data_IF_676123948833
#
_entry.id   IF_676123948833
#
_cell.length_a   1.000
_cell.length_b   1.000
_cell.length_c   1.000
_cell.angle_alpha   90.00
_cell.angle_beta   90.00
_cell.angle_gamma   90.00
#
_symmetry.space_group_name_H-M   'P 1'
#
loop_
_entity.id
_entity.type
_entity.pdbx_description
1 polymer ?
#
# COMPACT_ATOMS: atom_id res chain seq x y z
N UNK A 1 -3.20 -6.75 -30.76
CA UNK A 1 -2.09 -7.75 -30.06
C UNK A 1 -3.28 -8.41 -28.97
N UNK A 2 -2.87 -9.85 -28.95
CA UNK A 2 -4.04 -10.30 -27.99
C UNK A 2 -3.69 -10.65 -26.55
N UNK A 3 -4.56 -10.43 -25.86
CA UNK A 3 -4.64 -10.62 -24.22
C UNK A 3 -3.81 -11.94 -23.80
N UNK A 4 -2.29 -11.76 -22.95
CA UNK A 4 -2.19 -13.06 -22.55
C UNK A 4 -3.04 -13.55 -21.54
N UNK A 5 -3.35 -14.35 -21.49
CA UNK A 5 -3.98 -14.98 -20.56
C UNK A 5 -3.28 -15.97 -19.73
N UNK A 6 -2.94 -16.29 -18.13
CA UNK A 6 -2.12 -17.36 -17.74
C UNK A 6 -3.25 -18.23 -16.79
N UNK A 7 -3.38 -19.68 -16.97
CA UNK A 7 -4.26 -20.49 -16.42
C UNK A 7 -3.96 -21.96 -15.66
N UNK A 8 -2.27 -21.64 -15.87
CA UNK A 8 -1.98 -22.88 -15.10
C UNK A 8 -0.68 -22.36 -14.57
N UNK A 9 -0.40 -23.40 -13.61
CA UNK A 9 1.51 -22.97 -13.01
C UNK A 9 2.31 -23.00 -13.98
N UNK A 10 2.48 -23.73 -15.10
CA UNK A 10 2.94 -23.85 -16.22
C UNK A 10 2.62 -22.82 -17.00
N UNK A 11 1.95 -22.18 -17.73
CA UNK A 11 2.20 -20.64 -18.10
C UNK A 11 3.28 -19.60 -17.48
N UNK A 12 2.23 -19.97 -15.98
CA UNK A 12 3.10 -18.82 -15.05
C UNK A 12 4.76 -19.01 -15.94
N UNK A 13 5.30 -20.21 -15.34
CA UNK A 13 6.57 -20.72 -15.01
C UNK A 13 7.36 -20.10 -16.43
N UNK A 14 6.74 -20.41 -17.61
CA UNK A 14 7.41 -20.24 -18.56
C UNK A 14 7.19 -18.59 -19.12
N UNK A 15 6.22 -17.72 -18.85
CA UNK A 15 6.19 -16.37 -19.01
C UNK A 15 7.30 -15.77 -17.80
N UNK A 16 7.85 -16.53 -16.88
CA UNK A 16 8.39 -15.63 -15.73
C UNK A 16 10.21 -16.00 -16.49
N UNK A 17 10.53 -17.74 -16.91
CA UNK A 17 11.35 -17.91 -17.45
C UNK A 17 11.82 -16.39 -18.97
N UNK A 18 10.82 -16.52 -19.45
CA UNK A 18 10.82 -15.59 -20.55
C UNK A 18 11.24 -14.06 -20.37
N UNK A 19 10.53 -13.72 -19.25
CA UNK A 19 10.84 -12.11 -18.58
C UNK A 19 12.48 -12.30 -18.10
N UNK A 20 12.97 -13.51 -17.39
CA UNK A 20 14.72 -13.57 -17.06
C UNK A 20 15.06 -13.85 -17.71
N UNK A 21 14.93 -14.18 -18.91
CA UNK A 21 15.83 -14.26 -20.82
C UNK A 21 16.16 -12.77 -21.03
N UNK A 22 15.56 -11.60 -20.46
CA UNK A 22 15.83 -10.13 -20.65
C UNK A 22 15.86 -9.66 -22.00
N UNK A 23 15.03 -10.31 -23.10
CA UNK A 23 15.37 -9.71 -24.34
C UNK A 23 14.16 -9.38 -25.19
N UNK A 24 13.16 -8.37 -24.32
CA UNK A 24 11.71 -7.84 -25.05
C UNK A 24 11.91 -6.44 -25.02
N UNK A 25 11.28 -5.96 -26.08
CA UNK A 25 10.32 -4.40 -26.30
C UNK A 25 9.73 -4.09 -25.12
N UNK A 26 9.58 -3.01 -24.42
CA UNK A 26 8.92 -2.66 -23.61
C UNK A 26 7.56 -2.39 -23.63
N UNK A 27 7.00 -2.58 -24.82
CA UNK A 27 5.43 -2.93 -24.67
C UNK A 27 5.18 -4.63 -24.43
N UNK A 28 6.05 -5.51 -24.75
CA UNK A 28 6.04 -6.77 -24.81
C UNK A 28 5.76 -7.15 -22.95
N UNK A 29 6.92 -6.33 -22.35
CA UNK A 29 7.19 -6.59 -21.21
C UNK A 29 5.95 -6.38 -20.55
N UNK A 30 5.59 -4.87 -20.55
CA UNK A 30 4.13 -4.64 -19.94
C UNK A 30 3.00 -5.75 -20.18
N UNK A 31 2.52 -6.12 -21.16
CA UNK A 31 1.93 -7.78 -21.41
C UNK A 31 2.17 -8.51 -20.72
N UNK A 32 3.45 -9.40 -20.29
CA UNK A 32 3.66 -10.34 -19.74
C UNK A 32 3.59 -10.49 -18.48
N UNK A 33 4.21 -8.87 -18.01
CA UNK A 33 4.12 -8.47 -16.39
C UNK A 33 2.53 -8.46 -16.19
N UNK A 34 1.71 -7.45 -16.81
CA UNK A 34 0.44 -7.44 -16.04
C UNK A 34 -0.61 -8.86 -16.53
N UNK A 35 0.00 -10.30 -17.18
CA UNK A 35 -0.40 -11.28 -17.05
C UNK A 35 -0.59 -12.08 -15.95
N UNK A 36 1.21 -11.72 -15.72
CA UNK A 36 2.00 -12.63 -14.42
C UNK A 36 1.30 -11.69 -13.26
N UNK A 37 0.90 -10.31 -13.26
CA UNK A 37 0.33 -9.87 -12.11
C UNK A 37 -1.13 -9.91 -12.15
N UNK A 38 -2.05 -10.25 -13.21
CA UNK A 38 -3.48 -11.22 -13.10
C UNK A 38 -3.68 -12.36 -12.58
N UNK A 39 -2.35 -12.95 -12.83
CA UNK A 39 -2.17 -14.20 -12.43
C UNK A 39 -1.98 -14.48 -10.63
N UNK A 40 -0.97 -13.36 -10.49
CA UNK A 40 -0.71 -13.26 -9.04
C UNK A 40 -1.87 -13.20 -8.03
N UNK A 41 -2.60 -12.50 -8.39
CA UNK A 41 -4.01 -11.76 -7.61
C UNK A 41 -4.77 -12.88 -7.74
N UNK A 42 -5.18 -13.58 -8.68
CA UNK A 42 -6.19 -14.84 -8.36
C UNK A 42 -5.71 -15.51 -7.72
N UNK A 43 -4.92 -16.07 -7.21
CA UNK A 43 -4.33 -17.01 -6.20
C UNK A 43 -3.40 -16.22 -5.28
N UNK A 44 -3.52 -14.97 -5.21
CA UNK A 44 -3.11 -14.26 -3.95
C UNK A 44 -1.39 -14.59 -3.58
N UNK A 45 -0.70 -14.63 -4.48
CA UNK A 45 1.15 -14.77 -4.75
C UNK A 45 1.86 -13.23 -4.44
N UNK A 46 2.25 -13.40 -3.39
CA UNK A 46 2.98 -12.33 -2.97
C UNK A 46 2.59 -11.46 -2.40
N UNK A 47 2.68 -9.80 -2.93
CA UNK A 47 2.57 -8.91 -2.34
C UNK A 47 0.49 -8.17 -3.33
N UNK A 48 0.46 -9.08 -4.16
CA UNK A 48 -0.40 -8.73 -4.97
C UNK A 48 -1.99 -8.61 -4.65
N UNK A 49 -2.83 -7.43 -4.44
CA UNK A 49 -4.28 -7.72 -3.90
C UNK A 49 -5.36 -6.67 -4.94
N UNK A 50 -6.46 -7.24 -4.74
CA UNK A 50 -7.31 -6.24 -5.53
C UNK A 50 -7.32 -5.00 -5.03
N UNK A 51 -7.30 -4.84 -4.40
CA UNK A 51 -7.75 -3.43 -3.27
C UNK A 51 -6.75 -2.24 -3.58
N UNK A 52 -5.27 -2.86 -3.53
CA UNK A 52 -3.87 -2.59 -4.03
C UNK A 52 -4.08 -2.23 -5.73
N UNK A 53 -5.07 -2.11 -6.45
CA UNK A 53 -4.69 -2.51 -7.65
C UNK A 53 -5.43 -2.10 -8.87
N UNK A 54 -7.14 -1.70 -8.54
CA UNK A 54 -7.98 -1.32 -9.48
C UNK A 54 -8.31 -0.08 -9.10
N UNK A 55 -8.15 1.26 -10.08
CA UNK A 55 -8.63 2.29 -10.42
C UNK A 55 -7.89 2.91 -9.41
N UNK A 56 -6.05 2.50 -8.75
CA UNK A 56 -4.97 2.83 -8.02
C UNK A 56 -4.03 3.77 -8.89
N UNK A 57 -3.24 4.48 -8.28
CA UNK A 57 -2.11 4.90 -8.91
C UNK A 57 -1.23 4.89 -7.80
N UNK A 58 -0.39 3.99 -7.35
CA UNK A 58 1.13 4.33 -6.62
C UNK A 58 2.39 5.13 -7.51
N UNK A 59 2.43 6.55 -7.15
CA UNK A 59 3.44 7.42 -7.09
C UNK A 59 4.42 7.60 -6.24
N UNK A 60 4.36 7.36 -5.20
CA UNK A 60 5.60 6.64 -4.22
C UNK A 60 5.65 6.03 -3.49
N UNK A 61 6.44 4.72 -3.70
CA UNK A 61 6.66 3.86 -2.18
C UNK A 61 7.83 3.52 -1.53
N UNK A 62 7.86 3.16 -0.56
CA UNK A 62 8.71 2.92 0.29
C UNK A 62 9.06 1.09 1.11
N UNK A 63 10.47 1.32 1.43
CA UNK A 63 10.28 -0.05 2.35
C UNK A 63 10.48 0.07 3.21
N UNK A 64 9.55 -0.81 4.24
CA UNK A 64 10.08 -0.39 5.88
C UNK A 64 11.32 -1.45 6.58
N UNK A 65 11.87 -0.66 7.29
CA UNK A 65 13.08 -1.79 7.86
C UNK A 65 13.01 -1.62 9.43
N UNK A 66 13.94 -2.00 10.18
CA UNK A 66 13.71 -1.61 11.44
C UNK A 66 13.66 -0.88 12.66
N UNK A 67 14.44 0.47 11.82
CA UNK A 67 14.02 1.46 12.44
C UNK A 67 12.89 2.09 12.54
N UNK A 68 11.54 1.36 11.55
CA UNK A 68 10.65 1.90 11.65
C UNK A 68 9.77 1.15 12.95
N UNK A 69 10.10 0.53 13.89
CA UNK A 69 9.03 0.24 14.47
C UNK A 69 8.09 1.26 15.18
N UNK A 70 8.57 2.40 15.28
CA UNK A 70 7.43 2.99 15.83
C UNK A 70 6.18 3.42 14.69
N UNK A 71 6.33 3.04 13.90
CA UNK A 71 5.35 3.45 12.45
C UNK A 71 4.65 1.95 12.91
N UNK A 72 5.53 1.35 12.75
CA UNK A 72 4.21 0.06 13.35
C UNK A 72 3.66 0.10 14.92
N UNK A 73 4.22 0.69 16.30
CA UNK A 73 3.21 0.46 17.05
C UNK A 73 2.34 1.17 16.80
N UNK A 74 2.30 2.36 16.10
CA UNK A 74 1.07 3.74 16.03
C UNK A 74 0.08 2.56 15.17
N UNK A 75 0.26 2.10 14.37
CA UNK A 75 -0.39 1.20 13.25
C UNK A 75 -1.27 0.14 14.37
N UNK A 76 0.03 -0.71 15.31
CA UNK A 76 -1.23 -1.16 16.28
C UNK A 76 -2.08 -0.24 17.11
N UNK A 77 -1.68 0.73 17.49
CA UNK A 77 -2.55 1.73 18.21
C UNK A 77 -3.92 2.18 17.66
N UNK A 78 -3.40 2.28 16.68
CA UNK A 78 -5.02 3.01 15.49
C UNK A 78 -5.69 1.98 15.29
N UNK A 79 -5.28 0.80 15.05
CA UNK A 79 -6.64 -0.78 14.50
C UNK A 79 -7.38 -0.44 16.02
N UNK A 80 -6.54 -0.75 17.07
CA UNK A 80 -6.92 -0.75 18.67
C UNK A 80 -7.93 0.42 18.74
N UNK A 81 -8.03 1.68 18.60
CA UNK A 81 -8.27 2.63 19.04
C UNK A 81 -9.34 2.82 17.97
N UNK A 82 -9.50 2.49 16.77
CA UNK A 82 -10.88 2.50 15.66
C UNK A 82 -11.89 1.53 15.66
N UNK A 83 -11.02 0.25 16.32
CA UNK A 83 -11.88 -0.97 15.87
C UNK A 83 -11.97 -1.43 17.18
N UNK A 84 -12.47 -1.50 18.36
CA UNK A 84 -12.37 -1.74 19.68
C UNK A 84 -12.94 -3.18 20.14
N UNK A 85 -13.70 -3.17 19.49
CA UNK A 85 -14.56 -4.20 18.67
C UNK A 85 -13.89 -5.31 17.90
N UNK A 86 -13.01 -5.68 17.61
CA UNK A 86 -12.48 -6.52 16.17
C UNK A 86 -12.45 -7.93 16.73
N UNK A 87 -13.11 -8.63 15.79
CA UNK A 87 -13.33 -10.02 16.50
C UNK A 87 -12.24 -10.87 16.32
N UNK A 88 -12.33 -11.77 17.60
CA UNK A 88 -10.53 -12.54 17.84
C UNK A 88 -9.98 -13.14 16.59
N UNK A 89 -10.53 -13.90 15.55
CA UNK A 89 -9.38 -14.75 14.40
C UNK A 89 -8.47 -13.04 13.99
N UNK A 90 -8.99 -11.94 13.36
CA UNK A 90 -8.52 -10.86 12.47
C UNK A 90 -7.35 -9.78 14.41
N UNK A 91 -7.78 -10.20 15.37
CA UNK A 91 -6.93 -9.01 16.28
C UNK A 91 -5.89 -10.26 16.82
N UNK A 92 -5.85 -11.56 16.66
CA UNK A 92 -5.14 -13.12 16.72
C UNK A 92 -3.78 -12.65 16.14
N UNK A 93 -4.25 -12.97 14.68
CA UNK A 93 -3.59 -12.26 13.41
C UNK A 93 -2.85 -11.29 13.36
N UNK A 94 -3.23 -9.93 13.54
CA UNK A 94 -3.03 -8.59 13.99
C UNK A 94 -1.75 -8.56 15.18
N UNK A 95 -1.81 -9.39 15.74
CA UNK A 95 -1.07 -8.97 17.06
C UNK A 95 0.26 -10.25 16.81
N UNK A 96 -0.17 -11.38 16.42
CA UNK A 96 1.18 -12.54 16.00
C UNK A 96 1.80 -11.63 14.69
N UNK A 97 1.35 -11.00 13.85
CA UNK A 97 1.74 -10.31 12.45
C UNK A 97 2.66 -8.99 13.17
N UNK A 98 2.22 -8.16 13.81
CA UNK A 98 2.69 -7.03 14.17
C UNK A 98 3.83 -7.10 15.75
N UNK A 99 3.71 -8.01 16.46
CA UNK A 99 4.51 -8.12 17.67
C UNK A 99 5.04 -9.74 17.85
N UNK A 100 5.18 -10.34 16.83
CA UNK A 100 6.36 -11.88 16.81
C UNK A 100 7.90 -11.29 16.97
N UNK A 101 8.35 -12.03 16.93
CA UNK A 101 9.97 -12.12 17.20
C UNK A 101 10.23 -11.88 15.69
N UNK A 102 9.60 -12.82 15.15
CA UNK A 102 10.22 -12.55 13.45
C UNK A 102 9.41 -11.34 12.81
N UNK A 103 10.05 -10.19 12.57
CA UNK A 103 10.12 -8.83 12.13
C UNK A 103 9.32 -8.93 10.66
N UNK A 104 7.62 -8.33 10.43
CA UNK A 104 7.10 -8.12 9.18
C UNK A 104 7.78 -7.24 8.33
N UNK A 105 7.66 -8.02 7.17
CA UNK A 105 8.18 -7.31 5.89
C UNK A 105 7.27 -5.72 6.42
N UNK A 106 7.49 -4.65 5.15
CA UNK A 106 6.56 -3.64 5.93
C UNK A 106 6.69 -3.07 4.40
N UNK A 107 5.70 -2.34 3.98
CA UNK A 107 5.87 -1.28 2.66
C UNK A 107 5.09 -0.13 2.70
N UNK A 108 5.46 1.09 2.49
CA UNK A 108 4.34 2.02 2.44
C UNK A 108 3.66 2.44 1.15
N UNK A 109 2.62 2.82 0.37
CA UNK A 109 2.34 3.08 -1.37
C UNK A 109 1.66 4.06 -1.05
N UNK A 110 1.96 5.33 -1.90
CA UNK A 110 1.16 6.54 -1.78
C UNK A 110 0.54 6.89 -3.01
N UNK A 111 -0.85 6.77 -3.18
CA UNK A 111 -1.77 6.59 -4.03
C UNK A 111 -2.90 7.44 -4.04
N UNK A 112 -3.09 7.38 -5.73
CA UNK A 112 -4.23 8.52 -6.34
C UNK A 112 -5.39 7.48 -6.49
N UNK A 113 -6.80 7.72 -6.17
CA UNK A 113 -7.81 6.69 -6.28
C UNK A 113 -9.18 7.38 -6.10
N UNK A 114 -9.75 6.66 -7.43
CA UNK A 114 -11.25 7.04 -7.67
C UNK A 114 -12.21 6.47 -6.88
N UNK A 115 -12.97 6.76 -6.45
CA UNK A 115 -14.05 6.37 -5.85
C UNK A 115 -15.46 7.36 -5.84
N UNK A 116 -16.21 6.11 -6.74
CA UNK A 116 -17.85 6.75 -7.21
C UNK A 116 -17.49 8.11 -7.79
N UNK A 117 -16.74 8.54 -8.45
CA UNK A 117 -16.13 9.92 -9.43
C UNK A 117 -15.50 10.70 -8.46
N UNK A 118 -15.58 10.71 -7.04
CA UNK A 118 -14.78 11.10 -5.79
C UNK A 118 -13.19 11.02 -6.20
N UNK A 119 -11.98 11.95 -6.02
CA UNK A 119 -10.85 11.66 -6.26
C UNK A 119 -10.35 11.28 -4.45
N UNK A 120 -9.25 10.76 -4.34
CA UNK A 120 -8.71 10.67 -3.13
C UNK A 120 -7.11 10.67 -3.38
N UNK A 121 -6.37 11.16 -2.85
CA UNK A 121 -5.46 10.82 -2.36
C UNK A 121 -5.03 10.01 -1.03
N UNK A 122 -4.02 9.06 -0.99
CA UNK A 122 -3.89 8.26 0.34
C UNK A 122 -2.24 7.41 0.48
N UNK A 123 -2.56 6.61 1.62
CA UNK A 123 -1.66 6.20 1.97
C UNK A 123 -2.16 4.69 2.27
N UNK A 124 -1.07 3.43 1.55
CA UNK A 124 -1.26 2.25 2.17
C UNK A 124 0.03 2.10 3.10
N UNK A 125 -0.50 1.48 4.41
CA UNK A 125 0.54 1.06 5.18
C UNK A 125 0.30 -0.60 4.98
N UNK A 126 1.28 -1.53 4.88
CA UNK A 126 0.95 -2.42 4.29
C UNK A 126 2.39 -3.49 5.19
N UNK A 127 2.16 -4.76 6.21
CA UNK A 127 2.36 -5.30 6.77
C UNK A 127 2.60 -7.06 5.92
N UNK A 128 3.49 -7.51 5.94
CA UNK A 128 3.01 -8.90 5.58
C UNK A 128 4.36 -10.02 6.21
N UNK A 129 4.46 -11.21 5.87
CA UNK A 129 5.45 -11.73 6.43
C UNK A 129 5.02 -13.44 5.48
N UNK A 130 6.57 -13.89 5.20
CA UNK A 130 5.85 -15.32 4.10
C UNK A 130 5.23 -15.77 4.45
N UNK A 131 4.41 -16.81 4.29
CA UNK A 131 3.50 -17.93 4.65
C UNK A 131 4.40 -19.04 4.56
N UNK A 132 4.29 -19.82 5.79
CA UNK A 132 4.91 -20.92 6.72
C UNK A 132 5.17 -22.14 5.41
N UNK A 133 3.77 -22.10 4.61
CA UNK A 133 3.17 -23.61 3.82
C UNK A 133 4.51 -23.41 2.38
N UNK A 134 4.72 -22.10 2.48
CA UNK A 134 5.01 -21.35 0.76
C UNK A 134 5.44 -20.07 0.67
N UNK A 135 6.80 -20.05 0.30
CA UNK A 135 7.71 -19.03 -0.07
C UNK A 135 6.37 -17.65 -1.52
N UNK A 136 5.91 -18.49 -1.93
CA UNK A 136 4.72 -17.61 -2.57
C UNK A 136 3.74 -17.14 -2.36
N UNK A 137 3.77 -17.37 -1.08
CA UNK A 137 2.39 -16.86 -0.38
C UNK A 137 2.72 -16.22 0.27
N UNK A 138 2.00 -14.98 0.66
CA UNK A 138 2.42 -14.16 2.04
C UNK A 138 1.09 -13.27 2.80
N UNK A 139 1.11 -13.30 4.07
CA UNK A 139 -0.13 -13.03 5.12
C UNK A 139 0.14 -11.95 4.79
N UNK A 140 -1.11 -10.91 5.19
CA UNK A 140 -0.93 -9.73 4.86
C UNK A 140 -2.18 -8.63 5.65
N UNK A 141 -1.56 -7.39 5.98
CA UNK A 141 -2.09 -6.45 6.98
C UNK A 141 -2.27 -5.10 5.79
N UNK A 142 -2.95 -4.68 5.40
CA UNK A 142 -3.21 -3.48 4.93
C UNK A 142 -4.01 -2.12 5.62
N UNK A 143 -3.45 -1.32 5.74
CA UNK A 143 -4.60 0.03 6.70
C UNK A 143 -4.18 1.30 5.35
N UNK A 144 -5.36 1.66 5.13
CA UNK A 144 -5.12 2.31 4.03
C UNK A 144 -5.88 3.68 4.46
N UNK A 145 -5.36 5.18 4.50
CA UNK A 145 -5.44 6.45 5.01
C UNK A 145 -5.62 7.11 3.48
N UNK A 146 -6.86 8.28 3.62
CA UNK A 146 -7.21 8.55 2.50
C UNK A 146 -8.18 10.08 2.99
N UNK A 147 -7.54 10.70 2.24
CA UNK A 147 -8.34 12.36 1.98
C UNK A 147 -8.57 13.20 0.48
N UNK A 148 -10.29 13.21 0.69
CA UNK A 148 -10.54 13.97 -0.94
C UNK A 148 -9.72 14.78 -1.24
N UNK A 149 -9.71 14.40 -2.80
CA UNK A 149 -8.94 16.15 -3.54
C UNK A 149 -10.53 16.50 -4.15
N UNK A 150 -10.50 18.37 -3.44
CA UNK A 150 -11.30 18.69 -4.54
C UNK A 150 -10.65 19.72 -4.86
N UNK A 151 -10.72 19.94 -6.67
CA UNK A 151 -10.24 21.07 -7.05
C UNK A 151 -8.76 20.98 -7.21
N UNK A 152 -8.06 19.95 -6.70
CA UNK A 152 -6.87 19.81 -6.73
C UNK A 152 -6.19 20.29 -5.31
N UNK A 153 -6.90 20.22 -4.36
CA UNK A 153 -6.79 20.13 -2.85
C UNK A 153 -6.54 19.22 -1.87
N UNK A 154 -6.04 18.92 -1.71
CA UNK A 154 -6.28 17.69 -0.39
C UNK A 154 -7.02 18.13 0.81
N UNK A 155 -7.98 17.84 1.40
CA UNK A 155 -8.80 18.01 2.28
C UNK A 155 -8.87 17.74 4.09
N UNK A 156 -7.93 16.73 3.89
CA UNK A 156 -7.18 16.00 5.04
C UNK A 156 -8.20 14.74 5.32
N UNK A 157 -7.32 14.09 6.47
CA UNK A 157 -8.13 12.57 6.26
C UNK A 157 -9.00 12.38 6.82
N UNK A 158 -10.04 11.73 5.80
CA UNK A 158 -11.31 11.36 5.70
C UNK A 158 -12.01 10.24 6.00
N UNK A 159 -10.80 9.09 5.49
CA UNK A 159 -11.62 7.64 5.57
C UNK A 159 -10.18 6.84 5.81
N UNK A 160 -10.47 6.05 6.93
CA UNK A 160 -9.71 4.71 6.71
C UNK A 160 -10.17 3.38 6.49
N UNK A 161 -9.53 2.60 5.90
CA UNK A 161 -9.74 1.19 5.25
C UNK A 161 -8.66 0.59 6.01
N UNK A 162 -9.26 -1.02 6.25
CA UNK A 162 -8.35 -2.08 6.75
C UNK A 162 -8.55 -3.82 6.31
N UNK A 163 -7.34 -3.94 6.09
CA UNK A 163 -7.73 -5.45 5.10
C UNK A 163 -6.85 -6.56 6.40
N UNK A 164 -7.66 -7.55 6.52
CA UNK A 164 -6.66 -8.46 7.29
C UNK A 164 -6.98 -9.10 6.70
N UNK A 165 -5.69 -10.26 5.86
CA UNK A 165 -5.53 -11.11 4.90
C UNK A 165 -4.17 -12.44 5.22
N UNK A 166 -4.26 -13.15 6.17
CA UNK A 166 -4.06 -14.09 6.06
C UNK A 166 -4.07 -15.34 4.84
N UNK A 167 -3.03 -15.59 4.54
CA UNK A 167 -3.06 -16.39 3.07
C UNK A 167 -3.62 -17.31 3.72
N UNK A 168 -4.89 -17.74 2.60
CA UNK A 168 -5.89 -19.39 3.16
C UNK A 168 -6.14 -19.96 1.34
N UNK A 169 -5.71 -21.07 1.27
CA UNK A 169 -6.25 -21.78 -0.06
C UNK A 169 -7.57 -21.79 -0.61
N UNK A 170 -8.88 -21.63 0.23
CA UNK A 170 -10.05 -21.46 -0.02
C UNK A 170 -10.76 -20.00 -0.08
N UNK A 171 -10.16 -19.24 -0.22
CA UNK A 171 -10.50 -18.02 -0.11
C UNK A 171 -10.17 -16.75 -1.24
N UNK A 172 -10.61 -16.24 -1.77
CA UNK A 172 -9.95 -14.68 -2.70
C UNK A 172 -10.21 -13.88 -1.51
N UNK A 173 -11.35 -13.48 -0.58
CA UNK A 173 -11.54 -12.78 0.00
C UNK A 173 -10.46 -12.19 1.19
N UNK A 174 -10.16 -11.18 1.82
CA UNK A 174 -9.76 -11.33 3.55
C UNK A 174 -10.21 -11.97 4.63
N UNK A 175 -9.86 -12.44 5.58
CA UNK A 175 -10.26 -12.86 6.34
C UNK A 175 -11.11 -12.09 7.45
N UNK A 176 -10.78 -10.44 7.12
CA UNK A 176 -11.49 -9.66 7.89
C UNK A 176 -11.57 -8.03 7.00
N UNK A 177 -12.44 -7.42 6.97
CA UNK A 177 -12.28 -6.10 6.42
C UNK A 177 -13.31 -4.85 7.29
N UNK A 178 -12.43 -3.38 7.46
CA UNK A 178 -13.02 -2.62 8.16
C UNK A 178 -12.92 -1.21 7.49
N UNK A 179 -14.37 -0.09 7.73
CA UNK A 179 -14.65 0.77 7.16
C UNK A 179 -14.79 2.04 8.13
N UNK A 180 -14.36 3.51 8.12
CA UNK A 180 -14.42 4.21 8.66
C UNK A 180 -14.55 6.07 7.66
N UNK A 181 -15.43 6.50 7.70
CA UNK A 181 -15.26 7.50 7.15
C UNK A 181 -15.85 9.17 7.76
N UNK A 182 -16.07 8.74 9.22
CA UNK A 182 -15.60 9.94 10.65
C UNK A 182 -16.39 9.10 11.24
N UNK A 183 -16.30 9.87 12.29
CA UNK A 183 -15.12 10.43 12.95
C UNK A 183 -13.92 9.94 13.29
N UNK A 184 -13.14 9.96 12.79
CA UNK A 184 -11.63 9.68 12.94
C UNK A 184 -11.23 9.70 14.10
N UNK A 185 -10.57 9.12 14.93
CA UNK A 185 -9.83 9.22 16.44
C UNK A 185 -8.46 10.01 15.67
N UNK A 186 -8.03 10.48 17.29
CA UNK A 186 -6.58 11.40 16.99
C UNK A 186 -5.42 10.80 16.98
N UNK A 187 -5.20 9.87 17.30
CA UNK A 187 -3.97 8.80 16.32
C UNK A 187 -4.18 8.32 15.43
N UNK A 188 -4.98 8.23 14.79
CA UNK A 188 -5.44 8.10 13.27
C UNK A 188 -4.60 9.11 12.42
N UNK A 189 -5.24 10.41 12.84
CA UNK A 189 -4.97 11.83 12.50
C UNK A 189 -3.60 11.73 12.68
N UNK A 190 -2.67 11.37 13.27
CA UNK A 190 -1.77 11.56 13.69
C UNK A 190 -0.73 10.69 13.21
N UNK A 191 -0.96 8.93 13.14
CA UNK A 191 -0.71 8.41 11.66
C UNK A 191 -0.56 9.18 10.49
N UNK A 192 -1.58 9.43 10.17
CA UNK A 192 -1.64 9.78 8.76
C UNK A 192 -0.99 11.26 8.63
N UNK A 193 -0.76 11.97 9.73
CA UNK A 193 0.10 13.47 9.61
C UNK A 193 1.69 13.07 9.82
N UNK A 194 1.95 12.12 10.33
CA UNK A 194 3.30 11.15 10.48
C UNK A 194 3.60 10.26 9.31
N UNK A 195 2.35 9.80 8.35
CA UNK A 195 3.05 9.38 6.94
C UNK A 195 3.35 10.27 5.81
N UNK A 196 2.17 11.59 5.84
CA UNK A 196 2.34 12.91 4.98
C UNK A 196 3.43 13.08 5.27
N UNK A 197 4.52 13.07 6.20
CA UNK A 197 5.76 13.77 6.66
C UNK A 197 6.15 13.00 6.15
N UNK A 198 6.43 11.53 6.09
CA UNK A 198 7.26 11.02 5.59
C UNK A 198 7.22 10.80 3.76
N UNK A 199 6.56 10.94 3.38
CA UNK A 199 6.75 11.22 2.14
C UNK A 199 7.23 12.15 1.62
N UNK A 200 7.54 12.76 2.21
CA UNK A 200 8.54 14.33 1.96
C UNK A 200 9.78 13.97 2.10
N UNK A 201 10.14 13.48 3.10
CA UNK A 201 11.17 13.43 3.99
C UNK A 201 12.21 12.50 2.77
N UNK A 202 11.40 11.32 2.80
CA UNK A 202 11.98 9.88 2.02
C UNK A 202 11.75 10.51 1.08
N UNK A 203 11.61 11.23 -0.25
CA UNK A 203 11.50 11.03 -1.17
C UNK A 203 12.36 11.41 -2.34
N UNK A 204 13.64 11.54 -1.52
CA UNK A 204 15.24 12.04 -2.01
C UNK A 204 15.76 10.39 -1.38
N UNK A 205 15.28 9.93 -0.54
CA UNK A 205 16.37 8.85 0.00
C UNK A 205 15.80 7.62 -0.35
N UNK A 206 17.04 7.36 -1.31
CA UNK A 206 17.11 5.75 -2.46
C UNK A 206 17.21 4.84 -1.13
N UNK A 207 17.64 4.81 -0.96
CA UNK A 207 17.93 3.60 0.50
C UNK A 207 16.34 2.81 0.91
N UNK A 208 15.57 3.90 1.18
CA UNK A 208 13.82 3.53 1.73
C UNK A 208 13.06 3.39 0.11
N UNK A 209 13.56 4.07 -1.11
CA UNK A 209 12.89 3.82 -2.35
C UNK A 209 12.63 2.31 -2.67
N UNK A 210 11.31 1.90 -2.91
CA UNK A 210 10.82 0.53 -2.97
C UNK A 210 10.70 0.71 -4.98
N UNK A 211 11.92 0.11 -5.54
CA UNK A 211 11.99 0.20 -6.82
C UNK A 211 12.12 -1.07 -7.35
N UNK A 212 11.24 -1.92 -7.71
CA UNK A 212 11.61 -2.99 -8.39
C UNK A 212 11.65 -2.95 -9.90
N UNK A 213 12.52 -3.01 -10.72
CA UNK A 213 11.92 -2.95 -12.15
C UNK A 213 10.97 -3.40 -12.76
N UNK A 214 10.23 -4.54 -12.16
CA UNK A 214 8.84 -5.03 -12.83
C UNK A 214 8.19 -3.36 -12.81
N UNK A 215 8.08 -2.68 -11.26
CA UNK A 215 7.23 -1.59 -11.44
C UNK A 215 6.42 -0.27 -12.58
N UNK A 216 8.00 -0.16 -13.36
CA UNK A 216 7.70 0.64 -14.76
C UNK A 216 6.84 -0.39 -15.84
N UNK A 217 6.37 -1.39 -15.32
CA UNK A 217 5.93 -2.27 -16.83
C UNK A 217 4.52 -2.32 -15.78
N UNK A 218 4.08 -2.52 -14.59
CA UNK A 218 2.89 -2.80 -13.68
C UNK A 218 1.87 -0.67 -13.90
N UNK A 219 0.56 -1.73 -14.32
CA UNK A 219 -0.06 0.00 -14.67
C UNK A 219 -0.29 0.56 -13.54
N UNK A 220 -0.71 0.09 -12.30
CA UNK A 220 -1.00 1.10 -11.13
C UNK A 220 -0.02 1.65 -10.46
N UNK A 221 1.48 1.30 -11.38
CA UNK A 221 2.75 2.08 -10.50
C UNK A 221 3.03 3.39 -11.97
N UNK A 222 3.30 4.52 -11.04
CA UNK A 222 3.34 5.71 -12.50
C UNK A 222 3.87 6.92 -11.52
N UNK A 223 4.01 8.14 -12.40
CA UNK A 223 3.68 9.48 -12.11
C UNK A 223 2.18 9.43 -11.46
N UNK A 224 2.20 10.48 -10.66
CA UNK A 224 0.52 11.39 -10.22
C UNK A 224 -0.34 11.87 -12.24
N UNK A 225 -1.40 11.38 -11.76
CA UNK A 225 -2.52 11.40 -12.99
C UNK A 225 -2.73 13.02 -12.70
N UNK A 226 -3.32 13.33 -11.23
CA UNK A 226 -3.75 14.63 -11.18
C UNK A 226 -2.92 15.71 -11.60
N UNK A 227 -3.10 17.17 -11.66
CA UNK A 227 -2.33 18.32 -11.31
C UNK A 227 -2.82 18.44 -9.94
N UNK A 228 -1.56 18.38 -8.60
CA UNK A 228 -2.21 18.69 -7.45
C UNK A 228 -1.92 20.34 -7.12
N UNK A 229 -2.81 21.09 -6.63
CA UNK A 229 -2.51 22.59 -5.94
C UNK A 229 -1.35 22.65 -4.73
N UNK A 230 -2.77 21.36 -3.67
CA UNK A 230 -2.22 21.25 -2.49
C UNK A 230 -2.40 19.54 -1.99
N UNK A 231 -1.14 19.15 -1.72
CA UNK A 231 -1.05 17.87 -1.30
C UNK A 231 -0.61 17.63 0.17
N UNK A 232 -0.99 16.61 1.03
CA UNK A 232 -0.35 16.13 2.11
C UNK A 232 0.61 14.95 1.58
N UNK A 233 0.86 14.53 0.69
CA UNK A 233 1.82 14.28 -0.01
C UNK A 233 2.81 14.57 -1.33
N UNK A 234 4.19 14.39 -0.99
CA UNK A 234 5.27 14.76 -2.05
C UNK A 234 4.42 14.90 -3.47
N UNK A 235 5.02 16.14 -4.01
CA UNK A 235 4.68 16.25 -5.51
C UNK A 235 6.41 16.71 -5.80
N UNK A 236 7.20 16.35 -7.09
CA UNK A 236 8.42 16.01 -7.33
C UNK A 236 8.21 17.75 -7.95
N UNK A 237 9.38 18.53 -7.24
CA UNK A 237 9.86 19.97 -7.82
C UNK A 237 9.04 21.03 -7.51
N UNK A 238 7.90 20.40 -6.37
CA UNK A 238 6.56 21.59 -5.71
C UNK A 238 6.94 21.77 -4.29
N UNK A 239 7.77 21.92 -3.77
CA UNK A 239 7.68 21.92 -2.19
C UNK A 239 6.28 22.95 -1.64
N UNK A 240 6.19 23.75 -2.32
CA UNK A 240 5.18 25.20 -1.79
C UNK A 240 3.51 24.13 -2.46
N UNK A 241 3.43 23.33 -2.68
CA UNK A 241 2.45 22.70 -2.95
C UNK A 241 2.15 21.35 -1.99
N UNK A 242 2.60 21.31 -0.57
CA UNK A 242 2.74 21.12 0.51
C UNK A 242 1.51 21.14 1.55
N UNK A 243 0.68 21.03 1.97
CA UNK A 243 -0.45 20.73 2.27
C UNK A 243 0.05 21.11 4.21
N UNK A 244 -0.58 21.62 5.06
CA UNK A 244 -0.09 21.55 6.18
C UNK A 244 -1.33 21.53 6.89
N UNK A 245 -1.33 20.41 8.67
CA UNK A 245 -2.34 20.73 9.52
C UNK A 245 -2.33 21.87 9.95
N UNK A 246 -3.76 21.98 9.99
CA UNK A 246 -4.12 23.40 10.74
C UNK A 246 -3.67 23.25 12.35
N UNK A 247 -3.62 22.32 13.32
CA UNK A 247 -3.80 22.24 14.29
C UNK A 247 -2.93 20.88 14.90
N UNK A 248 -2.63 19.87 14.31
CA UNK A 248 -1.83 18.80 14.68
C UNK A 248 -0.32 19.10 15.87
N UNK A 249 0.00 19.91 17.04
CA UNK A 249 1.04 19.71 17.82
C UNK A 249 2.01 18.21 17.73
N UNK A 250 2.60 18.72 16.70
CA UNK A 250 3.94 17.64 16.78
C UNK A 250 5.00 17.61 18.12
N UNK A 251 4.28 17.43 19.13
CA UNK A 251 5.24 17.72 19.67
C UNK A 251 6.63 16.87 19.48
N UNK A 252 7.51 17.26 18.89
CA UNK A 252 9.01 16.66 18.45
C UNK A 252 9.41 16.97 19.75
N UNK A 253 9.54 16.19 20.63
CA UNK A 253 10.13 15.88 22.03
C UNK A 253 10.89 14.60 21.52
N UNK A 254 12.07 14.69 20.85
CA UNK A 254 12.70 13.50 20.27
C UNK A 254 14.10 14.43 19.61
N UNK A 255 15.26 14.59 20.89
CA UNK A 255 16.55 15.72 21.08
C UNK A 255 17.89 14.36 20.00
#
# INVERSE_FOLDING_TARGET
>A
MTKIILTTEQDYQTIQAELNAGKKPSKTLRFMVQALENYRQARKYGWSRPWNKYGVVNFQSFRLNDSDAELRQLAVQVIMAEWPQLPDAPRHFIDELLNSATKPLGFIFFQEYTDNGQHFEGVVVSYGRINKDSRRHRDRLDLILESPVSQGISTGLARLRIYVDPFNDEGKEPLWQGHIDKPIQPDTQRLFAYLADLSWVWAEDKSRIWQHWITDYIDYFGPRQWVMQKSYFHIPGNSAARAVFADTPYENEAA
#
